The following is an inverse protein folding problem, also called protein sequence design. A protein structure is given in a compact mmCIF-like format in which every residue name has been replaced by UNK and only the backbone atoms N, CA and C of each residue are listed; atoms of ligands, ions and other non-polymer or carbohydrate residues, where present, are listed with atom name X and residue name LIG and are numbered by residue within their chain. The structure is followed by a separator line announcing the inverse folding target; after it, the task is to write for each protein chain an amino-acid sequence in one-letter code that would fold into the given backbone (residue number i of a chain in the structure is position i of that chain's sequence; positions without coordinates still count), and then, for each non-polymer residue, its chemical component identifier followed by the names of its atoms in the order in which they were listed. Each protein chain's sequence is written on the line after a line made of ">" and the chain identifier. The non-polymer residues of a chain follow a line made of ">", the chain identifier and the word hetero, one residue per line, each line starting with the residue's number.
data_IF_979811401860
#
_entry.id   IF_979811401860
#
_cell.length_a   1.000
_cell.length_b   1.000
_cell.length_c   1.000
_cell.angle_alpha   90.00
_cell.angle_beta   90.00
_cell.angle_gamma   90.00
#
_symmetry.space_group_name_H-M   'P 1'
#
loop_
_entity.id
_entity.type
_entity.pdbx_description
1 polymer ?
#
# COMPACT_ATOMS: atom_id res chain seq x y z
N UNK A 1 16.81 5.33 -0.45
CA UNK A 1 17.13 3.55 -1.64
C UNK A 1 17.75 4.05 -2.41
N UNK A 2 17.94 4.51 -3.49
CA UNK A 2 18.30 5.22 -4.59
C UNK A 2 17.77 5.07 -5.53
N UNK A 3 16.63 4.90 -5.84
CA UNK A 3 15.87 3.94 -6.46
C UNK A 3 14.62 4.65 -7.04
N UNK A 4 13.86 4.70 -8.45
CA UNK A 4 12.44 5.24 -8.44
C UNK A 4 11.87 3.63 -8.18
N UNK A 5 10.83 4.32 -7.16
CA UNK A 5 9.64 3.91 -6.71
C UNK A 5 8.43 4.10 -7.30
N UNK A 6 7.27 3.59 -8.03
CA UNK A 6 6.19 3.71 -7.90
C UNK A 6 5.05 3.12 -7.58
N UNK A 7 4.01 3.34 -6.85
CA UNK A 7 2.68 2.33 -6.48
C UNK A 7 1.92 2.98 -7.71
N UNK A 8 1.79 2.05 -8.05
CA UNK A 8 0.23 2.29 -9.12
C UNK A 8 -1.37 2.32 -8.35
N UNK A 9 -2.18 3.08 -9.39
CA UNK A 9 -3.66 3.21 -9.09
C UNK A 9 -3.80 1.05 -8.59
N UNK A 10 -4.44 1.20 -7.27
CA UNK A 10 -5.21 0.16 -7.09
C UNK A 10 -5.43 -0.55 -8.53
N UNK A 11 -5.67 -1.54 -8.44
CA UNK A 11 -6.38 -2.51 -9.93
C UNK A 11 -5.27 -2.36 -10.78
N UNK A 12 -4.90 -1.51 -11.21
CA UNK A 12 -4.12 -1.42 -12.22
C UNK A 12 -3.05 -2.62 -12.89
N UNK A 13 -2.61 -3.11 -11.86
CA UNK A 13 -1.49 -4.48 -11.68
C UNK A 13 -2.11 -5.25 -11.30
N UNK A 14 -2.23 -6.86 -11.51
CA UNK A 14 -3.02 -8.12 -11.42
C UNK A 14 -2.28 -7.91 -10.21
N UNK A 15 -2.49 -8.98 -9.02
CA UNK A 15 -1.96 -9.60 -8.10
C UNK A 15 -2.30 -11.29 -7.99
N UNK A 16 -2.79 -11.60 -8.96
CA UNK A 16 -2.80 -13.21 -9.05
C UNK A 16 -1.38 -13.74 -9.19
N UNK A 17 -0.85 -14.63 -8.14
CA UNK A 17 0.26 -14.78 -7.89
C UNK A 17 0.77 -14.01 -6.44
N UNK A 18 0.60 -13.22 -6.20
CA UNK A 18 1.00 -12.54 -4.97
C UNK A 18 0.21 -13.40 -4.05
N UNK A 19 0.92 -13.81 -2.83
CA UNK A 19 0.15 -14.12 -1.24
C UNK A 19 -0.25 -13.00 -0.65
N UNK A 20 -2.05 -12.95 -0.70
CA UNK A 20 -2.47 -11.70 0.18
C UNK A 20 -2.20 -11.95 1.56
N UNK A 21 -1.99 -10.21 1.70
CA UNK A 21 -1.89 -9.97 2.68
C UNK A 21 -3.29 -8.80 3.23
N UNK A 22 -2.93 -7.67 2.78
CA UNK A 22 -4.27 -6.78 3.03
C UNK A 22 -5.22 -6.69 2.20
N UNK A 23 -5.65 -7.52 1.40
CA UNK A 23 -6.56 -7.55 -0.10
C UNK A 23 -7.31 -5.92 -0.60
N UNK A 24 -7.46 -5.42 0.54
CA UNK A 24 -8.05 -3.99 -0.43
C UNK A 24 -7.10 -2.56 -0.25
N UNK A 25 -5.48 -3.38 -0.27
CA UNK A 25 -4.59 -2.26 0.12
C UNK A 25 -3.64 -3.28 -1.21
N UNK A 26 -3.51 -4.43 -0.84
CA UNK A 26 -1.84 -4.82 -2.08
C UNK A 26 -2.29 -4.48 -3.09
N UNK A 27 -0.89 -4.20 -3.91
CA UNK A 27 -0.59 -3.53 -4.74
C UNK A 27 0.91 -3.28 -5.53
N UNK A 28 1.26 -4.54 -6.38
CA UNK A 28 2.38 -4.14 -7.21
C UNK A 28 2.65 -3.24 -7.76
N UNK A 29 3.96 -2.90 -8.07
CA UNK A 29 4.34 -1.69 -8.71
C UNK A 29 6.61 -1.48 -8.49
N UNK A 30 6.38 -1.05 -10.12
CA UNK A 30 8.32 -0.98 -10.63
C UNK A 30 9.05 -0.14 -9.25
N UNK A 31 10.07 -1.21 -9.36
CA UNK A 31 11.15 -0.44 -8.29
C UNK A 31 12.75 -0.40 -9.61
N UNK A 32 12.91 0.31 -10.10
CA UNK A 32 13.76 0.85 -10.92
C UNK A 32 14.71 1.89 -10.92
N UNK A 33 15.62 2.17 -11.82
CA UNK A 33 16.52 3.28 -11.56
C UNK A 33 16.53 4.24 -12.34
N UNK A 34 15.92 4.20 -13.60
CA UNK A 34 15.18 5.56 -14.17
C UNK A 34 13.70 5.37 -14.26
N UNK A 35 13.01 6.81 -14.53
CA UNK A 35 11.65 7.47 -14.54
C UNK A 35 11.16 6.15 -16.10
N UNK A 36 11.94 6.31 -16.94
CA UNK A 36 11.94 5.47 -18.03
C UNK A 36 11.25 4.05 -17.88
N UNK A 37 12.27 3.36 -17.21
CA UNK A 37 12.46 2.25 -16.89
C UNK A 37 10.82 1.64 -16.03
N UNK A 38 10.65 2.74 -15.32
CA UNK A 38 9.42 2.43 -14.66
C UNK A 38 8.05 3.19 -15.30
N UNK A 39 8.13 3.62 -16.48
CA UNK A 39 6.92 3.63 -17.23
C UNK A 39 7.33 2.73 -18.00
N UNK A 40 7.96 2.25 -18.78
CA UNK A 40 8.01 0.74 -19.69
C UNK A 40 7.65 -0.75 -18.83
N UNK A 41 8.44 -0.73 -17.54
CA UNK A 41 8.12 -2.15 -17.14
C UNK A 41 6.35 -1.85 -16.12
N UNK A 42 5.71 -0.40 -16.03
CA UNK A 42 4.33 -0.26 -15.75
C UNK A 42 3.26 -0.75 -16.84
N UNK A 43 3.82 -0.56 -18.04
CA UNK A 43 3.02 -0.30 -19.33
C UNK A 43 2.97 -2.26 -19.44
N UNK A 44 4.34 -2.54 -19.22
CA UNK A 44 4.59 -4.32 -19.38
C UNK A 44 3.56 -5.21 -18.52
N UNK A 45 3.88 -4.34 -17.16
CA UNK A 45 2.35 -5.46 -16.10
C UNK A 45 1.18 -4.86 -15.98
N UNK A 46 0.80 -3.61 -16.08
CA UNK A 46 -0.76 -3.27 -16.55
C UNK A 46 -1.23 -3.54 -17.55
N UNK A 47 -2.70 -3.85 -17.10
CA UNK A 47 -3.46 -4.32 -18.24
C UNK A 47 -4.86 -5.48 -17.26
N UNK A 48 -5.77 -5.70 -18.31
CA UNK A 48 -6.89 -6.90 -17.27
C UNK A 48 -6.37 -7.83 -17.01
N UNK A 49 -6.90 -8.98 -16.23
CA UNK A 49 -6.19 -10.26 -15.27
C UNK A 49 -7.65 -10.76 -15.00
N UNK A 50 -7.75 -11.90 -15.81
CA UNK A 50 -9.27 -12.67 -15.58
C UNK A 50 -8.64 -13.54 -14.29
N UNK A 51 -8.18 -13.85 -13.72
CA UNK A 51 -7.84 -14.59 -12.65
C UNK A 51 -7.53 -13.85 -11.37
N UNK A 52 -7.83 -12.44 -11.28
CA UNK A 52 -8.00 -11.47 -10.17
C UNK A 52 -9.26 -10.33 -10.70
N UNK A 53 -9.85 -11.04 -10.49
CA UNK A 53 -11.36 -9.72 -10.06
C UNK A 53 -11.44 -8.53 -9.63
N UNK A 54 -10.24 -8.28 -9.14
CA UNK A 54 -10.14 -6.50 -8.64
C UNK A 54 -8.93 -6.06 -9.71
N UNK A 55 -8.49 -6.63 -10.49
CA UNK A 55 -7.96 -5.72 -11.59
C UNK A 55 -8.80 -5.34 -12.49
N UNK A 56 -8.20 -4.06 -12.99
CA UNK A 56 -9.51 -3.13 -13.44
C UNK A 56 -9.01 -3.45 -15.50
N UNK A 57 -10.05 -3.36 -16.12
CA UNK A 57 -9.98 -3.55 -17.29
C UNK A 57 -10.15 -2.35 -18.31
N UNK A 58 -8.99 -1.97 -17.82
CA UNK A 58 -8.69 -0.42 -18.72
C UNK A 58 -7.63 -0.09 -19.32
N UNK A 59 -7.85 0.21 -20.59
CA UNK A 59 -6.48 0.95 -21.65
C UNK A 59 -5.11 1.44 -20.91
N UNK A 60 -4.32 0.51 -21.44
CA UNK A 60 -3.17 0.75 -20.81
C UNK A 60 -2.61 1.62 -21.85
N UNK A 61 -2.22 2.82 -21.30
CA UNK A 61 -1.71 3.86 -22.05
C UNK A 61 -0.29 4.06 -22.05
N UNK A 62 0.70 4.32 -23.36
CA UNK A 62 1.68 4.44 -23.34
C UNK A 62 2.52 5.32 -22.38
N UNK A 63 2.97 5.29 -21.05
CA UNK A 63 3.46 5.80 -20.32
C UNK A 63 4.90 6.21 -20.35
N UNK A 64 5.75 6.34 -21.65
CA UNK A 64 6.45 6.99 -22.02
C UNK A 64 5.96 8.07 -22.57
N UNK A 65 5.00 8.90 -23.39
CA UNK A 65 4.74 9.02 -23.83
C UNK A 65 4.67 10.85 -23.36
N UNK A 66 4.47 10.66 -22.25
CA UNK A 66 4.80 12.41 -21.51
C UNK A 66 5.98 12.85 -21.38
N UNK A 67 6.80 11.64 -21.04
CA UNK A 67 8.46 12.26 -20.65
C UNK A 67 9.22 13.35 -20.50
N UNK A 68 8.94 13.37 -21.71
CA UNK A 68 9.84 14.99 -22.51
C UNK A 68 9.06 16.20 -22.33
N UNK A 69 7.67 16.13 -22.19
CA UNK A 69 6.98 17.52 -22.60
C UNK A 69 7.07 18.14 -21.36
N UNK A 70 8.07 18.04 -20.59
CA UNK A 70 8.46 18.97 -19.13
C UNK A 70 7.04 19.69 -18.02
N UNK A 71 7.40 20.58 -17.44
CA UNK A 71 5.77 20.20 -16.05
C UNK A 71 5.67 21.85 -16.11
N UNK A 72 6.14 22.57 -17.01
CA UNK A 72 5.23 23.85 -17.38
C UNK A 72 3.73 23.89 -17.35
N UNK A 73 3.11 24.73 -16.50
CA UNK A 73 1.98 24.64 -16.13
C UNK A 73 1.22 23.76 -15.72
N UNK A 74 2.00 22.48 -14.61
CA UNK A 74 1.69 21.83 -13.96
C UNK A 74 1.13 22.40 -12.46
N UNK A 75 0.02 22.55 -12.00
CA UNK A 75 -0.01 22.58 -10.66
C UNK A 75 0.02 21.48 -9.99
N UNK A 76 0.77 21.95 -8.87
CA UNK A 76 1.62 20.93 -7.77
C UNK A 76 1.05 21.21 -6.35
N UNK A 77 0.22 20.30 -5.85
CA UNK A 77 -0.49 20.58 -4.46
C UNK A 77 0.84 20.53 -3.39
N UNK A 78 0.72 21.28 -2.69
CA UNK A 78 1.65 21.01 -0.92
C UNK A 78 0.70 21.06 -0.45
N UNK A 79 0.50 19.70 0.21
CA UNK A 79 -0.10 19.38 1.61
C UNK A 79 0.35 20.20 3.04
N UNK A 80 0.00 21.20 3.45
CA UNK A 80 0.38 21.83 4.84
C UNK A 80 0.42 20.74 5.94
N UNK A 81 -0.22 19.57 5.92
CA UNK A 81 0.03 18.65 6.72
C UNK A 81 1.17 17.62 6.69
N UNK A 82 1.94 18.03 5.89
CA UNK A 82 2.43 17.15 5.51
C UNK A 82 4.31 17.68 5.50
N UNK A 83 4.14 18.71 6.27
CA UNK A 83 4.95 19.82 6.70
C UNK A 83 4.90 19.54 7.97
N UNK A 84 4.55 19.31 8.80
CA UNK A 84 4.37 19.50 10.14
C UNK A 84 5.44 18.83 11.26
N UNK A 85 5.15 19.29 12.76
CA UNK A 85 6.35 18.81 13.10
C UNK A 85 7.05 18.01 13.45
N UNK A 86 7.95 17.67 13.69
CA UNK A 86 9.10 15.87 13.42
C UNK A 86 9.49 15.66 12.29
N UNK A 87 9.16 16.65 11.06
CA UNK A 87 9.44 16.29 9.98
C UNK A 87 11.24 16.95 10.10
N UNK A 88 11.85 15.55 9.31
CA UNK A 88 13.84 15.89 9.76
C UNK A 88 13.91 17.31 8.48
N UNK A 89 14.95 18.14 8.95
CA UNK A 89 15.43 19.26 8.82
C UNK A 89 16.08 18.64 7.21
N UNK A 90 16.42 17.82 7.01
CA UNK A 90 17.79 17.76 5.79
C UNK A 90 16.79 16.83 4.70
N UNK A 91 15.59 16.40 5.35
CA UNK A 91 14.50 15.82 4.26
C UNK A 91 13.66 17.25 3.83
N UNK A 92 13.20 18.12 4.79
CA UNK A 92 12.72 19.07 4.77
C UNK A 92 13.51 19.65 3.41
N UNK A 93 14.24 20.19 3.77
CA UNK A 93 15.32 21.08 2.89
C UNK A 93 15.75 20.26 1.20
N UNK A 94 15.27 18.95 1.26
CA UNK A 94 15.57 18.68 -0.10
C UNK A 94 14.51 18.57 -0.78
N UNK A 95 12.94 18.10 0.03
CA UNK A 95 11.59 18.53 -0.66
C UNK A 95 11.27 19.57 -1.30
N UNK A 96 12.05 21.09 -0.02
CA UNK A 96 12.18 22.50 -1.30
C UNK A 96 12.87 22.67 -1.88
N UNK A 97 14.07 21.77 -2.16
CA UNK A 97 14.88 22.25 -3.59
C UNK A 97 14.30 21.71 -4.81
N UNK A 98 13.27 20.27 -3.95
CA UNK A 98 12.92 19.68 -5.54
C UNK A 98 11.54 20.41 -5.87
N UNK A 99 10.65 21.35 -4.90
CA UNK A 99 9.88 21.98 -5.08
C UNK A 99 10.34 23.17 -6.26
N UNK A 100 11.27 23.79 -5.64
CA UNK A 100 12.21 24.70 -6.35
C UNK A 100 12.32 24.61 -7.79
N UNK A 101 12.62 23.45 -7.97
CA UNK A 101 13.43 23.28 -9.73
C UNK A 101 12.08 22.56 -10.42
N UNK A 102 10.37 22.52 -9.73
CA UNK A 102 9.81 22.36 -10.18
C UNK A 102 9.14 23.75 -10.67
N UNK A 103 9.28 24.47 -9.99
CA UNK A 103 8.64 26.19 -9.80
C UNK A 103 9.97 26.56 -11.33
N UNK A 104 10.52 26.21 -10.89
CA UNK A 104 12.09 27.16 -12.12
C UNK A 104 12.06 26.52 -13.52
N UNK A 105 11.07 25.13 -13.57
CA UNK A 105 11.05 25.03 -15.08
C UNK A 105 9.10 25.19 -14.97
N UNK A 106 8.40 26.25 -14.29
CA UNK A 106 7.18 26.75 -14.82
C UNK A 106 6.21 26.09 -14.10
N UNK A 107 6.33 24.91 -12.92
CA UNK A 107 5.13 24.25 -12.76
C UNK A 107 4.72 25.80 -11.04
N UNK A 108 3.34 25.43 -10.98
CA UNK A 108 2.62 26.38 -10.53
C UNK A 108 2.20 25.67 -8.97
N UNK A 109 3.01 26.20 -8.06
CA UNK A 109 2.36 25.39 -6.59
C UNK A 109 1.31 26.18 -6.11
N UNK A 110 0.39 25.32 -5.70
CA UNK A 110 -0.46 25.47 -4.97
C UNK A 110 -0.73 25.11 -3.12
N UNK A 111 -0.92 25.85 -2.22
CA UNK A 111 -1.64 25.16 -0.98
C UNK A 111 -2.69 24.51 -0.76
N UNK A 112 -2.57 23.43 -0.51
CA UNK A 112 -3.63 22.68 -0.05
C UNK A 112 -3.54 22.14 1.12
N UNK A 113 -4.13 21.72 1.91
CA UNK A 113 -5.38 21.21 2.74
C UNK A 113 -5.44 19.38 2.67
N UNK A 114 -5.50 18.47 3.25
CA UNK A 114 -5.75 16.81 3.93
C UNK A 114 -5.73 16.56 5.08
N UNK A 115 -6.92 17.40 5.86
CA UNK A 115 -7.05 17.62 7.08
C UNK A 115 -7.25 15.86 8.00
N UNK A 116 -7.29 15.11 7.25
CA UNK A 116 -7.47 13.63 7.42
C UNK A 116 -6.30 12.76 7.47
N UNK A 117 -5.18 13.96 7.38
CA UNK A 117 -3.74 12.38 6.86
C UNK A 117 -3.19 12.51 8.36
N UNK A 118 -3.48 13.25 9.04
CA UNK A 118 -3.15 12.78 10.90
C UNK A 118 -3.37 11.31 11.26
N UNK A 119 -4.15 11.04 10.68
CA UNK A 119 -5.39 9.41 10.89
C UNK A 119 -5.16 8.24 10.13
N UNK A 120 -3.95 8.55 8.85
CA UNK A 120 -3.68 7.67 7.73
C UNK A 120 -3.40 6.08 8.14
N UNK A 121 -2.29 6.63 9.23
CA UNK A 121 -1.44 5.74 9.85
C UNK A 121 -1.81 4.64 10.81
N UNK A 122 -2.74 5.16 11.66
CA UNK A 122 -3.33 3.92 12.82
C UNK A 122 -4.42 3.90 11.43
N UNK A 123 -5.36 4.41 10.78
CA UNK A 123 -6.09 3.37 9.61
C UNK A 123 -5.53 2.50 9.13
N UNK A 124 -4.37 2.65 8.57
CA UNK A 124 -3.70 1.47 7.70
C UNK A 124 -3.48 0.41 8.47
N UNK A 125 -3.33 0.68 10.07
CA UNK A 125 -2.61 -0.67 10.75
C UNK A 125 -3.99 -1.52 11.13
N UNK A 126 -5.24 -0.54 11.43
CA UNK A 126 -6.16 -1.48 11.59
C UNK A 126 -6.75 -2.44 10.51
N UNK A 127 -6.49 -1.47 9.30
CA UNK A 127 -7.54 -2.10 8.02
C UNK A 127 -6.55 -3.65 7.92
N UNK A 128 -4.67 -3.06 7.69
CA UNK A 128 -4.14 -3.95 7.01
C UNK A 128 -3.93 -5.45 8.02
N UNK A 129 -3.93 -4.90 9.25
CA UNK A 129 -3.74 -6.18 10.53
C UNK A 129 -5.17 -7.04 10.44
N UNK A 130 -6.31 -6.50 10.41
CA UNK A 130 -7.53 -7.21 10.16
C UNK A 130 -7.70 -8.31 9.09
N UNK A 131 -7.50 -7.38 7.56
CA UNK A 131 -7.40 -8.42 6.25
C UNK A 131 -6.20 -9.26 6.62
N UNK A 132 -4.52 -8.93 6.98
CA UNK A 132 -3.65 -9.75 7.19
C UNK A 132 -4.12 -11.14 7.70
N UNK A 133 -4.99 -11.04 9.47
CA UNK A 133 -5.19 -12.01 9.89
C UNK A 133 -6.25 -13.15 9.40
N UNK A 134 -7.26 -12.71 8.42
CA UNK A 134 -8.14 -13.50 7.47
C UNK A 134 -7.52 -13.91 6.73
N UNK A 135 -6.76 -13.15 6.00
CA UNK A 135 -6.00 -13.69 4.41
C UNK A 135 -4.44 -14.72 4.89
N UNK A 136 -3.88 -14.52 6.20
CA UNK A 136 -3.05 -15.33 6.55
C UNK A 136 -3.62 -16.31 7.19
N UNK A 137 -4.40 -16.57 7.67
CA UNK A 137 -5.59 -17.72 8.40
C UNK A 137 -5.36 -19.37 7.46
N UNK A 138 -5.16 -19.25 5.92
CA UNK A 138 -5.23 -20.11 5.17
C UNK A 138 -3.78 -21.11 4.94
N UNK A 139 -2.87 -20.59 5.42
CA UNK A 139 -1.23 -20.90 5.66
C UNK A 139 -1.25 -21.47 6.95
N UNK A 140 -2.07 -22.79 7.17
CA UNK A 140 -2.09 -23.42 8.69
C UNK A 140 -1.22 -24.93 8.59
N UNK A 141 -0.37 -25.09 6.92
CA UNK A 141 0.44 -26.10 7.49
C UNK A 141 -0.51 -27.46 6.87
N UNK A 142 -1.78 -27.38 6.39
CA UNK A 142 -2.85 -28.62 5.91
C UNK A 142 -3.20 -28.27 4.50
N UNK A 143 -3.63 -27.18 3.94
CA UNK A 143 -4.03 -26.35 2.64
C UNK A 143 -2.53 -25.91 2.15
N UNK A 144 -2.13 -24.56 3.29
CA UNK A 144 -0.69 -24.02 2.48
C UNK A 144 0.15 -24.20 3.36
N UNK A 145 1.41 -23.76 3.13
CA UNK A 145 2.26 -22.86 3.52
C UNK A 145 3.33 -24.28 4.46
N UNK A 146 3.88 -23.71 5.62
CA UNK A 146 5.28 -24.88 6.20
C UNK A 146 4.04 -26.16 7.01
N UNK A 147 4.32 -26.82 7.23
CA UNK A 147 3.87 -28.32 7.95
C UNK A 147 5.09 -28.48 8.64
N UNK A 148 4.90 -29.04 9.99
CA UNK A 148 5.53 -29.00 11.08
C UNK A 148 5.63 -30.88 10.76
N UNK A 149 7.07 -31.02 11.04
CA UNK A 149 7.42 -32.83 11.14
C UNK A 149 7.25 -32.87 12.83
N UNK A 150 7.37 -32.19 13.76
CA UNK A 150 7.21 -32.75 15.03
C UNK A 150 5.75 -32.41 15.65
N UNK A 151 4.72 -32.18 14.83
CA UNK A 151 3.38 -32.77 15.79
C UNK A 151 3.06 -33.86 15.35
N UNK A 152 2.27 -34.22 16.98
CA UNK A 152 1.49 -35.41 17.12
C UNK A 152 0.39 -35.96 17.05
N UNK A 153 -0.29 -34.42 16.71
CA UNK A 153 -1.95 -34.40 17.20
C UNK A 153 -2.27 -33.37 16.10
N UNK A 154 -3.97 -33.14 15.64
CA UNK A 154 -4.03 -32.43 14.49
C UNK A 154 -3.79 -30.65 15.45
N UNK A 155 -4.33 -30.56 16.46
CA UNK A 155 -3.93 -29.26 16.78
C UNK A 155 -2.50 -28.76 17.16
N UNK A 156 -1.84 -29.82 17.67
CA UNK A 156 -0.21 -29.62 17.17
C UNK A 156 0.01 -28.94 15.82
N UNK A 157 -0.15 -29.65 14.70
CA UNK A 157 -0.15 -29.43 13.67
C UNK A 157 -0.06 -27.82 13.08
N UNK A 158 -1.10 -27.70 13.48
CA UNK A 158 -1.86 -25.71 13.49
C UNK A 158 -0.88 -25.12 14.23
N UNK A 159 -0.92 -25.58 15.22
CA UNK A 159 0.13 -24.46 16.70
C UNK A 159 1.72 -24.27 15.40
N UNK A 160 2.05 -25.66 15.87
CA UNK A 160 3.74 -25.65 15.28
C UNK A 160 3.45 -25.38 13.78
N UNK A 161 3.02 -25.89 13.12
CA UNK A 161 3.63 -25.08 11.53
C UNK A 161 3.34 -23.59 11.32
N UNK A 162 2.37 -23.13 12.02
CA UNK A 162 2.24 -21.34 11.85
C UNK A 162 3.31 -20.40 12.85
N UNK A 163 3.64 -21.01 14.02
CA UNK A 163 4.67 -20.98 14.88
C UNK A 163 6.06 -20.81 14.24
N UNK A 164 6.44 -22.12 13.93
CA UNK A 164 7.78 -22.41 12.57
C UNK A 164 7.76 -21.74 11.52
N UNK A 165 6.69 -21.77 10.77
CA UNK A 165 6.25 -20.75 9.49
C UNK A 165 6.25 -19.59 9.27
N UNK A 166 5.53 -19.19 10.51
CA UNK A 166 5.27 -17.60 10.31
C UNK A 166 6.28 -16.13 11.46
N UNK A 167 6.54 -15.83 10.87
CA UNK A 167 7.80 -14.65 11.46
C UNK A 167 7.22 -14.00 12.34
N UNK A 168 7.95 -13.54 13.55
CA UNK A 168 7.44 -13.11 15.05
C UNK A 168 6.82 -11.67 14.45
N UNK A 169 7.09 -10.84 13.53
CA UNK A 169 6.44 -9.74 13.36
C UNK A 169 4.67 -10.07 12.49
N UNK A 170 4.90 -11.07 11.75
CA UNK A 170 4.09 -11.76 10.83
C UNK A 170 2.84 -12.34 12.40
N UNK A 171 3.12 -13.11 12.98
CA UNK A 171 2.43 -13.56 14.28
C UNK A 171 1.85 -12.12 14.70
N UNK A 172 2.38 -10.88 15.25
CA UNK A 172 2.34 -9.95 16.19
C UNK A 172 1.01 -9.15 15.44
N UNK A 173 0.75 -9.00 13.95
CA UNK A 173 -0.29 -8.58 13.27
C UNK A 173 -1.42 -9.28 12.83
N UNK A 174 -1.33 -10.68 12.98
CA UNK A 174 -2.31 -11.66 12.77
C UNK A 174 -2.92 -11.56 14.18
N UNK A 175 -2.22 -11.54 15.41
CA UNK A 175 -2.77 -11.32 16.65
C UNK A 175 -3.77 -10.12 16.82
N UNK A 176 -3.39 -8.80 16.45
CA UNK A 176 -3.60 -7.52 16.29
C UNK A 176 -5.08 -7.55 15.43
N UNK A 177 -4.54 -8.31 14.21
CA UNK A 177 -6.22 -7.94 13.14
C UNK A 177 -7.09 -9.20 14.07
N UNK A 178 -6.78 -10.45 14.66
CA UNK A 178 -7.93 -11.19 15.42
C UNK A 178 -8.62 -10.43 16.12
N UNK A 179 -7.91 -9.69 16.99
CA UNK A 179 -8.37 -8.49 18.46
C UNK A 179 -9.18 -7.60 17.54
N UNK A 180 -8.88 -6.55 16.65
CA UNK A 180 -9.51 -6.22 15.79
C UNK A 180 -10.98 -6.75 15.09
N UNK A 181 -11.21 -7.54 14.76
CA UNK A 181 -12.07 -8.49 13.96
C UNK A 181 -12.99 -9.25 15.48
N UNK A 182 -12.36 -9.11 16.66
CA UNK A 182 -13.48 -9.93 17.48
C UNK A 182 -14.33 -9.42 18.07
N UNK A 183 -15.89 -10.14 18.46
CA UNK A 183 -17.06 -9.50 19.15
C UNK A 183 -16.73 -8.40 19.82
N UNK A 184 -17.38 -7.35 19.57
CA UNK A 184 -17.21 -5.74 20.71
C UNK A 184 -16.25 -5.06 20.00
N UNK A 185 -15.18 -5.32 19.28
CA UNK A 185 -14.35 -5.00 18.78
C UNK A 185 -14.82 -4.17 17.19
N UNK A 186 -15.29 -5.07 16.85
CA UNK A 186 -15.27 -5.04 15.02
C UNK A 186 -15.42 -3.51 14.97
N UNK A 187 -17.26 -3.05 15.26
CA UNK A 187 -17.40 -1.69 15.03
C UNK A 187 -16.77 -0.69 15.44
N UNK A 188 -16.01 -0.48 17.11
CA UNK A 188 -14.69 0.29 17.42
C UNK A 188 -14.14 0.76 16.56
N UNK A 189 -13.64 -0.41 15.97
CA UNK A 189 -12.01 -0.60 15.40
C UNK A 189 -12.21 -0.47 13.62
N UNK A 190 -12.78 -1.60 13.55
CA UNK A 190 -12.44 -1.94 12.24
C UNK A 190 -13.20 -1.42 11.19
N UNK A 191 -14.67 -1.19 11.29
CA UNK A 191 -15.77 -0.31 10.97
C UNK A 191 -15.32 1.36 10.76
N UNK A 192 -14.92 1.50 12.28
CA UNK A 192 -14.61 2.82 12.54
C UNK A 192 -13.53 3.65 11.22
N UNK A 193 -12.48 2.65 11.27
CA UNK A 193 -11.36 2.69 9.92
C UNK A 193 -11.39 2.93 8.75
N UNK A 194 -12.32 1.94 8.51
CA UNK A 194 -13.32 2.20 6.95
C UNK A 194 -13.83 3.63 7.10
N UNK A 195 -14.61 3.79 7.76
CA UNK A 195 -15.14 5.10 7.55
C UNK A 195 -14.12 6.33 7.76
N UNK A 196 -13.01 5.86 8.49
CA UNK A 196 -11.69 7.62 8.52
C UNK A 196 -11.38 7.16 6.82
N UNK A 197 -11.17 5.87 6.64
CA UNK A 197 -10.46 5.85 4.80
C UNK A 197 -11.26 6.20 3.92
N UNK A 198 -12.66 6.23 4.15
CA UNK A 198 -13.60 7.36 3.40
C UNK A 198 -13.49 8.62 3.14
N UNK A 199 -13.26 9.21 4.73
CA UNK A 199 -12.43 10.87 4.86
C UNK A 199 -11.21 11.14 3.99
N UNK A 200 -10.32 9.90 4.41
CA UNK A 200 -9.06 10.03 3.90
C UNK A 200 -9.37 10.12 2.00
N UNK A 201 -10.20 9.08 1.77
CA UNK A 201 -10.07 9.53 -0.14
C UNK A 201 -10.76 10.50 -0.46
N UNK A 202 -11.65 10.98 0.41
CA UNK A 202 -12.41 12.62 0.03
C UNK A 202 -11.83 13.61 0.28
N UNK A 203 -10.54 13.87 0.92
CA UNK A 203 -9.95 14.44 1.01
C UNK A 203 -8.69 14.92 -0.28
N UNK A 204 -8.62 13.89 -0.86
CA UNK A 204 -8.10 14.35 -2.42
C UNK A 204 -9.21 13.98 -3.58
N UNK A 205 -10.78 13.97 -3.19
CA UNK A 205 -11.64 14.68 -4.42
C UNK A 205 -12.19 16.04 -4.33
#
# INVERSE_FOLDING_TARGET
>A
CGVVGLKPTYGRVSRYGLVAFASSLDQAGPMTKTVEDAALLLGAISGSCERDSTCLDLEVPDYTAALDKGVAGLKVGLPKEYFAEGLDPEVKALVEAGIKQLTDQGAEVVEVSLPNTEHAVATYYVIATAEASANLARFDGVRYGHRSNSADDLLSVYEKSRDEGLGSEVKRRIILGTYVLSSGYYDAYYLRAQKVRTLIRDDFN
#
